data_IF_207335905881
#
_entry.id   IF_207335905881
#
_cell.length_a   1.000
_cell.length_b   1.000
_cell.length_c   1.000
_cell.angle_alpha   90.00
_cell.angle_beta   90.00
_cell.angle_gamma   90.00
#
_symmetry.space_group_name_H-M   'P 1'
#
loop_
_entity.id
_entity.type
_entity.pdbx_description
1 polymer ?
#
# COMPACT_ATOMS: atom_id res chain seq x y z
N UNK A 1 27.06 -4.10 -0.88
CA UNK A 1 26.02 -4.94 -0.66
C UNK A 1 25.11 -4.14 -0.54
N UNK A 2 24.46 -2.82 0.10
CA UNK A 2 23.28 -1.80 0.24
C UNK A 2 22.46 -2.48 -1.04
N UNK A 3 22.28 -2.43 -2.23
CA UNK A 3 21.47 -2.54 -3.30
C UNK A 3 20.60 -3.58 -3.57
N UNK A 4 21.04 -4.79 -2.90
CA UNK A 4 20.12 -5.79 -3.18
C UNK A 4 18.96 -6.18 -1.99
N UNK A 5 19.79 -5.42 -0.81
CA UNK A 5 18.65 -4.91 0.22
C UNK A 5 17.23 -4.13 -0.11
N UNK A 6 18.12 -2.71 -0.57
CA UNK A 6 17.09 -2.10 -0.97
C UNK A 6 15.63 -2.35 -2.22
N UNK A 7 16.64 -3.51 -3.51
CA UNK A 7 15.40 -4.11 -4.25
C UNK A 7 14.59 -4.94 -3.83
N UNK A 8 15.29 -5.87 -2.97
CA UNK A 8 14.56 -7.17 -1.97
C UNK A 8 13.57 -5.92 -1.06
N UNK A 9 14.06 -4.97 -0.31
CA UNK A 9 13.11 -3.99 0.09
C UNK A 9 11.92 -3.49 -0.64
N UNK A 10 12.17 -3.39 -1.47
CA UNK A 10 11.05 -2.42 -2.65
C UNK A 10 10.12 -3.69 -3.21
N UNK A 11 10.54 -4.50 -3.56
CA UNK A 11 10.09 -5.69 -3.92
C UNK A 11 9.04 -6.20 -3.23
N UNK A 12 9.42 -6.30 -1.95
CA UNK A 12 8.19 -6.72 -0.69
C UNK A 12 7.19 -5.60 -0.58
N UNK A 13 7.12 -4.72 -0.88
CA UNK A 13 6.27 -3.55 -0.64
C UNK A 13 5.55 -3.12 -1.61
N UNK A 14 5.69 -3.92 -3.15
CA UNK A 14 5.19 -3.98 -4.36
C UNK A 14 4.32 -5.02 -3.84
N UNK A 15 5.22 -6.25 -3.65
CA UNK A 15 4.52 -7.46 -3.33
C UNK A 15 3.00 -7.22 -2.52
N UNK A 16 3.43 -6.54 -1.03
CA UNK A 16 2.08 -6.54 -0.46
C UNK A 16 0.81 -5.50 -1.05
N UNK A 17 1.57 -4.43 -2.17
CA UNK A 17 0.81 -3.84 -2.98
C UNK A 17 -0.16 -4.39 -3.73
N UNK A 18 0.45 -5.28 -4.53
CA UNK A 18 -0.40 -6.36 -5.57
C UNK A 18 -1.69 -7.39 -4.41
N UNK A 19 -0.33 -7.80 -3.09
CA UNK A 19 -1.98 -8.52 -2.65
C UNK A 19 -2.81 -7.82 -2.06
N UNK A 20 -2.79 -6.65 -1.68
CA UNK A 20 -4.04 -5.54 -1.60
C UNK A 20 -4.98 -5.66 -2.60
N UNK A 21 -4.37 -5.58 -4.29
CA UNK A 21 -4.96 -5.31 -5.14
C UNK A 21 -5.88 -7.05 -5.20
N UNK A 22 -5.13 -8.05 -5.17
CA UNK A 22 -5.39 -9.34 -5.23
C UNK A 22 -6.63 -9.44 -3.84
N UNK A 23 -6.88 -9.06 -3.00
CA UNK A 23 -7.85 -9.02 -2.09
C UNK A 23 -8.85 -7.65 -2.16
N UNK A 24 -8.57 -6.73 -3.21
CA UNK A 24 -9.64 -5.71 -3.43
C UNK A 24 -10.29 -6.27 -4.70
N UNK A 25 -10.07 -7.07 -5.60
CA UNK A 25 -10.83 -8.03 -6.97
C UNK A 25 -11.11 -9.25 -6.17
N UNK A 26 -10.87 -9.83 -5.14
CA UNK A 26 -11.98 -10.78 -4.61
C UNK A 26 -12.75 -10.09 -3.86
N UNK A 27 -12.76 -9.37 -3.14
CA UNK A 27 -13.98 -8.52 -2.79
C UNK A 27 -14.56 -7.72 -3.51
N UNK A 28 -14.76 -7.64 -4.32
CA UNK A 28 -15.34 -7.03 -5.48
C UNK A 28 -16.12 -8.09 -6.11
N UNK A 29 -15.98 -9.41 -6.57
CA UNK A 29 -16.39 -10.51 -6.62
C UNK A 29 -17.56 -10.88 -5.76
N UNK A 30 -16.87 -11.00 -4.53
CA UNK A 30 -17.72 -11.54 -3.71
C UNK A 30 -18.93 -10.62 -3.35
N UNK A 31 -18.76 -8.85 -3.17
CA UNK A 31 -19.70 -8.26 -3.14
C UNK A 31 -20.24 -8.07 -4.37
N UNK A 32 -20.27 -8.00 -5.51
CA UNK A 32 -21.20 -8.56 -6.78
C UNK A 32 -22.47 -9.32 -6.78
N UNK A 33 -21.99 -11.01 -5.56
CA UNK A 33 -22.87 -11.95 -5.95
C UNK A 33 -23.81 -11.27 -4.20
N UNK A 34 -23.54 -10.36 -3.55
CA UNK A 34 -23.93 -10.28 -2.26
C UNK A 34 -24.75 -8.68 -2.02
N UNK A 35 -24.42 -7.61 -3.37
CA UNK A 35 -25.16 -6.70 -3.28
C UNK A 35 -24.85 -5.67 -2.51
N UNK A 36 -23.35 -6.13 -1.70
CA UNK A 36 -22.65 -4.55 -0.98
C UNK A 36 -22.13 -3.42 -1.60
N UNK A 37 -22.28 -2.45 -0.34
CA UNK A 37 -21.59 -1.39 -0.74
C UNK A 37 -20.15 -1.47 -1.48
N UNK A 38 -19.72 -0.11 -2.35
CA UNK A 38 -18.99 -0.33 -3.02
C UNK A 38 -17.25 -0.07 -2.26
N UNK A 39 -17.13 -0.67 -1.27
CA UNK A 39 -15.81 -0.27 -0.17
C UNK A 39 -14.39 -0.54 -1.16
N UNK A 40 -14.71 -1.41 -1.94
CA UNK A 40 -13.24 -1.66 -2.64
C UNK A 40 -11.93 -0.58 -3.59
N UNK A 41 -13.17 0.28 -3.75
CA UNK A 41 -12.46 1.93 -3.70
C UNK A 41 -11.28 2.76 -2.91
N UNK A 42 -11.39 2.32 -1.72
CA UNK A 42 -11.15 2.68 -0.30
C UNK A 42 -9.76 1.44 -0.83
N UNK A 43 -9.78 0.65 -1.26
CA UNK A 43 -8.80 -0.83 -1.15
C UNK A 43 -7.63 -0.47 -2.44
N UNK A 44 -8.27 -0.35 -3.36
CA UNK A 44 -7.48 0.44 -4.71
C UNK A 44 -6.58 1.98 -4.19
N UNK A 45 -7.23 2.96 -3.33
CA UNK A 45 -6.82 4.25 -2.94
C UNK A 45 -5.75 3.52 -2.32
N UNK A 46 -5.57 2.86 -0.96
CA UNK A 46 -4.42 2.47 -0.29
C UNK A 46 -3.03 1.57 -1.23
N UNK A 47 -3.92 0.89 -2.03
CA UNK A 47 -2.57 0.13 -2.75
C UNK A 47 -2.11 1.12 -3.68
N UNK A 48 -2.99 2.13 -4.28
CA UNK A 48 -2.03 3.21 -4.96
C UNK A 48 -0.88 4.00 -4.17
N UNK A 49 -1.20 3.97 -2.99
CA UNK A 49 -0.49 5.06 -1.73
C UNK A 49 0.31 3.98 -1.55
N UNK A 50 0.58 2.82 -1.10
CA UNK A 50 1.34 2.01 -0.76
C UNK A 50 2.48 1.91 -2.09
N UNK A 51 2.24 1.94 -3.60
CA UNK A 51 2.89 1.55 -4.93
C UNK A 51 3.88 3.02 -4.57
N UNK A 52 3.08 3.91 -4.72
CA UNK A 52 3.28 5.31 -4.75
C UNK A 52 4.66 5.80 -4.06
N UNK A 53 4.35 5.59 -2.75
CA UNK A 53 5.58 5.58 -1.39
C UNK A 53 6.57 4.64 -1.63
N UNK A 54 6.69 3.03 -2.33
CA UNK A 54 7.74 2.52 -2.63
C UNK A 54 8.48 2.81 -3.84
N UNK A 55 7.71 3.05 -4.97
CA UNK A 55 8.16 3.55 -5.87
C UNK A 55 9.12 4.93 -5.72
N UNK A 56 8.37 6.25 -4.92
CA UNK A 56 9.22 7.11 -4.51
C UNK A 56 10.45 7.02 -3.77
N UNK A 57 10.04 6.40 -2.85
CA UNK A 57 11.90 5.70 -2.33
C UNK A 57 12.91 5.24 -2.71
N UNK A 58 12.25 4.13 -3.72
CA UNK A 58 13.53 3.67 -5.18
C UNK A 58 13.96 4.81 -5.76
N UNK A 59 13.01 5.86 -6.32
CA UNK A 59 13.24 6.72 -6.74
C UNK A 59 14.89 8.17 -6.14
N UNK A 60 13.94 8.18 -5.04
CA UNK A 60 14.65 8.82 -4.19
C UNK A 60 16.29 8.20 -3.70
N UNK A 61 16.36 7.37 -3.47
CA UNK A 61 17.98 6.51 -3.30
C UNK A 61 18.50 6.47 -4.80
N UNK A 62 17.90 6.61 -6.09
CA UNK A 62 18.84 6.32 -7.16
C UNK A 62 18.45 7.93 -7.77
N UNK A 63 18.01 8.75 -6.84
CA UNK A 63 18.40 10.50 -7.06
C UNK A 63 19.74 11.12 -6.37
N UNK A 64 20.46 11.72 -7.05
CA UNK A 64 21.35 12.62 -6.48
C UNK A 64 20.89 13.66 -5.50
N UNK A 65 19.85 13.48 -5.04
CA UNK A 65 19.19 14.81 -4.03
C UNK A 65 20.10 14.86 -2.56
N UNK A 66 20.56 13.25 -2.44
CA UNK A 66 21.29 12.66 -1.07
C UNK A 66 22.27 13.38 -1.25
N UNK A 67 23.32 13.95 -2.67
CA UNK A 67 24.29 14.54 -2.32
C UNK A 67 24.33 16.18 -1.97
N UNK A 68 23.36 17.02 -2.37
CA UNK A 68 23.03 18.03 -2.37
C UNK A 68 22.83 18.82 -1.42
N UNK A 69 21.22 17.96 -0.59
CA UNK A 69 20.78 18.50 0.58
C UNK A 69 20.02 17.33 1.21
N UNK A 70 21.13 16.86 2.37
CA UNK A 70 20.48 15.95 3.11
C UNK A 70 19.39 16.05 3.77
N UNK A 71 18.80 17.16 4.01
CA UNK A 71 17.54 17.68 5.05
C UNK A 71 16.53 17.13 4.54
N UNK A 72 16.42 17.69 3.25
CA UNK A 72 15.18 17.23 2.13
C UNK A 72 15.23 15.54 1.60
N UNK A 73 16.42 14.93 1.59
CA UNK A 73 16.20 13.69 1.46
C UNK A 73 15.72 13.15 2.51
N UNK A 74 16.12 13.24 3.90
CA UNK A 74 15.55 12.61 5.15
C UNK A 74 13.83 13.04 5.34
N UNK A 75 13.66 14.13 4.79
CA UNK A 75 12.17 14.64 4.99
C UNK A 75 11.32 13.80 3.92
N UNK A 76 11.90 13.74 2.92
CA UNK A 76 10.93 13.02 1.79
C UNK A 76 10.73 11.36 1.90
N UNK A 77 12.21 10.78 2.38
CA UNK A 77 12.30 9.32 2.87
C UNK A 77 11.28 8.93 3.50
N UNK A 78 11.46 10.09 5.09
CA UNK A 78 10.09 9.84 5.74
C UNK A 78 8.64 10.08 5.40
N UNK A 79 8.53 10.55 4.31
CA UNK A 79 6.92 11.42 3.96
C UNK A 79 6.67 9.64 3.33
N UNK A 80 7.78 8.95 2.37
CA UNK A 80 7.44 7.96 1.51
C UNK A 80 6.97 6.74 2.63
N UNK A 81 8.15 6.92 3.71
CA UNK A 81 7.42 5.66 4.72
C UNK A 81 6.18 5.70 5.20
N UNK A 82 6.10 7.05 5.50
CA UNK A 82 4.35 7.71 6.35
C UNK A 82 3.64 6.67 5.02
N UNK A 83 3.72 7.61 3.76
CA UNK A 83 2.53 7.04 2.77
C UNK A 83 2.52 5.87 3.18
N UNK A 84 3.55 4.85 3.18
CA UNK A 84 3.64 3.38 3.26
C UNK A 84 3.01 2.99 4.25
N UNK A 85 3.32 3.01 5.51
CA UNK A 85 2.64 2.93 6.68
C UNK A 85 1.07 3.23 6.48
N UNK A 86 0.62 4.41 6.03
CA UNK A 86 -0.66 4.62 6.08
C UNK A 86 -1.26 3.79 5.45
N UNK A 87 -0.60 3.77 3.95
CA UNK A 87 -1.46 2.74 2.77
C UNK A 87 -2.01 1.38 3.43
N UNK A 88 -1.03 1.07 4.06
CA UNK A 88 -1.34 -0.55 4.48
C UNK A 88 -1.81 -0.33 5.87
N UNK A 89 -2.18 0.50 6.76
CA UNK A 89 -2.97 0.47 7.66
C UNK A 89 -4.32 0.49 7.57
N UNK A 90 -4.53 1.56 6.33
CA UNK A 90 -5.59 1.88 5.52
C UNK A 90 -6.45 0.61 4.96
N UNK A 91 -5.30 -0.20 4.30
CA UNK A 91 -5.59 -1.60 3.59
C UNK A 91 -6.52 -2.33 4.00
N UNK A 92 -5.74 -2.83 5.97
CA UNK A 92 -5.80 -3.42 6.42
C UNK A 92 -7.02 -3.38 7.24
N UNK A 93 -7.18 -2.15 7.90
CA UNK A 93 -8.19 -1.60 8.19
C UNK A 93 -9.79 -1.91 7.61
N UNK A 94 -9.91 -1.57 6.33
CA UNK A 94 -10.99 -1.55 5.00
C UNK A 94 -11.00 -2.89 4.85
N UNK A 95 -10.06 -3.56 4.62
CA UNK A 95 -10.61 -5.42 4.65
C UNK A 95 -10.84 -5.64 5.73
N UNK A 96 -10.46 -5.59 6.66
CA UNK A 96 -11.15 -5.88 8.37
C UNK A 96 -12.34 -5.84 8.71
N UNK A 97 -12.50 -4.49 8.13
CA UNK A 97 -14.02 -3.99 8.32
C UNK A 97 -15.13 -4.30 7.36
N UNK A 98 -15.14 -4.57 6.31
CA UNK A 98 -15.42 -5.56 5.21
C UNK A 98 -15.44 -6.91 5.44
N UNK A 99 -14.43 -7.65 6.01
CA UNK A 99 -14.77 -9.34 6.65
C UNK A 99 -16.16 -9.11 7.63
N UNK A 100 -15.46 -8.04 8.45
CA UNK A 100 -16.00 -8.52 9.45
C UNK A 100 -18.07 -8.19 9.33
N UNK A 101 -18.11 -7.44 8.85
CA UNK A 101 -19.59 -7.23 8.28
C UNK A 101 -19.90 -8.39 7.19
N UNK A 102 -19.05 -9.02 6.35
CA UNK A 102 -19.53 -10.19 5.68
C UNK A 102 -20.18 -11.43 7.07
N UNK A 103 -19.07 -11.82 7.75
CA UNK A 103 -18.94 -12.46 8.97
C UNK A 103 -20.32 -12.52 9.58
N UNK A 104 -20.63 -10.91 9.98
CA UNK A 104 -21.77 -10.88 10.55
C UNK A 104 -23.80 -10.87 10.14
N UNK A 105 -23.20 -10.76 9.18
CA UNK A 105 -24.73 -11.07 8.08
C UNK A 105 -25.06 -12.98 7.99
N UNK A 106 -24.37 -13.68 8.73
CA UNK A 106 -24.52 -14.86 8.80
C UNK A 106 -25.05 -15.46 10.13
N UNK A 107 -25.43 -14.79 11.03
CA UNK A 107 -26.11 -14.72 11.86
C UNK A 107 -27.56 -14.52 12.02
#
# INVERSE_FOLDING_TARGET
MTNLAVFLGTFGWLAVGAALVIVARLSLRLGTVTHARPYYRLMDLAAVMICIGALGSLALEWSSLAQDDQLAHNMLSMLCDTLVAVGISLGLGVAWYYWSWLLAERD
#
